data_IF_174010125587
#
_entry.id   IF_174010125587
#
_cell.length_a   1.000
_cell.length_b   1.000
_cell.length_c   1.000
_cell.angle_alpha   90.00
_cell.angle_beta   90.00
_cell.angle_gamma   90.00
#
_symmetry.space_group_name_H-M   'P 1'
#
loop_
_entity.id
_entity.type
_entity.pdbx_description
1 polymer ?
#
# COMPACT_ATOMS: atom_id res chain seq x y z
N UNK A 1 -8.98 12.86 8.51
CA UNK A 1 -7.94 12.21 8.65
C UNK A 1 -7.56 10.91 8.93
N UNK A 2 -7.56 10.07 7.75
CA UNK A 2 -7.34 8.30 8.36
C UNK A 2 -5.88 7.82 8.84
N UNK A 3 -6.06 6.65 8.85
CA UNK A 3 -4.70 6.26 9.23
C UNK A 3 -4.72 5.01 7.83
N UNK A 4 -3.75 5.14 7.80
CA UNK A 4 -3.81 3.69 6.50
C UNK A 4 -2.36 2.50 7.02
N UNK A 5 -2.77 1.73 6.88
CA UNK A 5 -1.30 0.90 7.25
C UNK A 5 -0.87 0.41 5.75
N UNK A 6 0.06 0.58 5.05
CA UNK A 6 0.76 0.27 3.80
C UNK A 6 1.79 -0.95 4.04
N UNK A 7 1.49 -1.95 3.12
CA UNK A 7 2.74 -3.20 3.25
C UNK A 7 3.32 -3.24 1.19
N UNK A 8 4.68 -2.97 1.48
CA UNK A 8 5.14 -3.59 0.22
C UNK A 8 5.40 -4.72 0.44
N UNK A 9 5.62 -5.79 -0.68
CA UNK A 9 5.88 -6.96 -0.43
C UNK A 9 6.85 -7.13 -1.66
N UNK A 10 7.72 -8.10 -1.81
CA UNK A 10 8.20 -8.52 -3.02
C UNK A 10 7.41 -9.89 -3.77
N UNK A 11 8.37 -10.09 -4.69
CA UNK A 11 7.98 -11.42 -5.78
C UNK A 11 7.03 -12.82 -5.15
N UNK A 12 8.01 -13.03 -4.09
CA UNK A 12 7.47 -14.44 -2.77
C UNK A 12 7.09 -13.97 -1.91
N UNK A 13 5.81 -12.53 -2.04
CA UNK A 13 5.32 -11.95 -0.71
C UNK A 13 5.53 -12.28 0.46
N UNK A 14 7.01 -11.59 0.84
CA UNK A 14 7.83 -11.29 1.67
C UNK A 14 7.96 -9.39 2.09
N UNK A 15 7.29 -9.54 3.54
CA UNK A 15 7.21 -8.16 3.18
C UNK A 15 8.36 -6.70 3.26
N UNK A 16 8.51 -6.20 2.75
CA UNK A 16 9.86 -5.55 2.16
C UNK A 16 9.76 -4.83 3.40
N UNK A 17 8.67 -4.25 3.65
CA UNK A 17 8.96 -2.82 4.69
C UNK A 17 7.13 -2.55 4.69
N UNK A 18 7.23 -2.03 5.90
CA UNK A 18 5.29 -1.44 6.41
C UNK A 18 5.65 -0.69 7.12
N UNK A 19 4.28 0.74 6.86
CA UNK A 19 4.46 1.84 7.22
C UNK A 19 3.01 2.19 7.52
N UNK A 20 2.86 2.71 9.00
CA UNK A 20 1.49 3.24 8.70
C UNK A 20 1.52 4.76 8.64
N UNK A 21 0.47 5.53 7.85
CA UNK A 21 0.67 6.72 7.63
C UNK A 21 -0.89 7.54 7.93
N UNK A 22 -0.69 8.88 7.61
CA UNK A 22 -2.01 9.67 8.61
C UNK A 22 -2.18 10.34 7.55
N UNK A 23 -3.45 10.26 6.34
CA UNK A 23 -3.60 11.11 5.07
C UNK A 23 -4.92 11.04 4.92
N UNK A 24 -5.12 12.14 4.59
CA UNK A 24 -6.48 13.06 3.92
C UNK A 24 -7.90 11.80 3.49
N UNK A 25 -7.28 10.57 2.65
CA UNK A 25 -7.63 10.67 1.88
C UNK A 25 -7.14 8.78 1.12
N UNK A 26 -7.76 7.78 0.74
CA UNK A 26 -7.10 6.55 0.60
C UNK A 26 -6.59 6.90 -1.24
N UNK A 27 -7.11 8.29 -1.76
CA UNK A 27 -6.09 8.57 -2.94
C UNK A 27 -4.85 9.18 -2.77
N UNK A 28 -4.48 9.67 -1.27
CA UNK A 28 -3.08 10.35 -0.97
C UNK A 28 -2.58 9.18 -0.59
N UNK A 29 -2.88 8.35 -0.05
CA UNK A 29 -2.40 6.82 0.33
C UNK A 29 -1.48 6.04 -0.86
N UNK A 30 -2.61 6.28 -1.70
CA UNK A 30 -1.96 5.27 -2.85
C UNK A 30 -0.97 6.41 -3.68
N UNK A 31 -0.89 7.59 -3.70
CA UNK A 31 0.39 8.18 -4.18
C UNK A 31 1.42 8.32 -3.29
N UNK A 32 1.69 8.59 -2.12
CA UNK A 32 2.43 8.07 -1.12
C UNK A 32 2.88 6.66 -1.15
N UNK A 33 2.43 5.57 -1.35
CA UNK A 33 2.39 4.09 -1.12
C UNK A 33 3.77 4.25 -2.99
N UNK A 34 2.95 4.66 -4.35
CA UNK A 34 3.79 4.32 -5.00
C UNK A 34 5.08 5.30 -5.22
N UNK A 35 5.35 6.30 -4.27
CA UNK A 35 6.23 7.37 -4.29
C UNK A 35 7.48 6.54 -3.83
N UNK A 36 6.92 5.73 -2.25
CA UNK A 36 7.71 5.47 -1.45
C UNK A 36 8.28 3.95 -1.57
N UNK A 37 7.84 3.47 -2.86
CA UNK A 37 7.76 1.85 -3.49
C UNK A 37 9.22 1.54 -3.87
N UNK A 38 9.99 0.76 -3.35
CA UNK A 38 11.48 0.62 -4.08
C UNK A 38 11.21 0.02 -5.50
N UNK A 39 12.38 -0.72 -5.94
CA UNK A 39 12.54 -1.51 -7.30
C UNK A 39 11.98 -3.06 -6.83
N UNK A 40 12.04 -3.26 -5.68
CA UNK A 40 12.01 -4.91 -5.37
C UNK A 40 10.40 -4.85 -5.03
N UNK A 41 9.79 -4.23 -4.92
CA UNK A 41 8.18 -4.10 -4.58
C UNK A 41 7.31 -4.50 -5.64
N UNK A 42 6.73 -5.41 -5.79
CA UNK A 42 5.81 -6.28 -6.09
C UNK A 42 4.45 -6.16 -6.23
N UNK A 43 4.08 -5.83 -5.21
CA UNK A 43 2.84 -5.39 -4.79
C UNK A 43 2.91 -4.63 -3.11
N UNK A 44 1.41 -3.74 -3.39
CA UNK A 44 1.70 -2.80 -2.36
C UNK A 44 -0.40 -3.37 -1.73
N UNK A 45 -0.07 -3.22 -0.57
CA UNK A 45 -1.36 -3.33 -0.27
C UNK A 45 -1.49 -2.44 1.38
N UNK A 46 -2.79 -1.81 0.83
CA UNK A 46 -3.44 -0.78 1.92
C UNK A 46 -4.44 -0.87 2.57
N UNK A 47 -4.66 -1.06 3.93
CA UNK A 47 -5.36 -1.41 4.49
C UNK A 47 -5.63 -0.03 6.05
N UNK A 48 -6.95 -0.50 6.00
CA UNK A 48 -7.05 0.12 7.54
C UNK A 48 -6.57 -0.30 8.97
N UNK A 49 -7.19 0.58 9.89
CA UNK A 49 -6.49 0.59 11.59
C UNK A 49 -6.72 -1.11 11.88
N UNK A 50 -7.95 -1.68 11.26
CA UNK A 50 -8.07 -3.06 11.32
C UNK A 50 -8.20 -4.29 10.74
N UNK A 51 -6.96 -3.79 9.74
CA UNK A 51 -6.83 -4.47 9.02
C UNK A 51 -7.46 -4.65 7.97
N UNK A 52 -8.88 -3.85 7.48
CA UNK A 52 -9.44 -4.40 6.65
C UNK A 52 -8.90 -3.86 5.03
N UNK A 53 -8.40 -4.84 4.25
CA UNK A 53 -8.60 -4.40 2.87
C UNK A 53 -9.00 -3.43 2.62
N UNK A 54 -8.40 -1.81 1.72
CA UNK A 54 -8.63 -0.95 0.88
C UNK A 54 -8.55 -0.99 -0.22
N UNK A 55 -6.99 -1.56 -0.43
CA UNK A 55 -6.62 -1.29 -2.00
C UNK A 55 -5.41 -2.05 -1.97
N UNK A 56 -5.13 -2.57 -3.51
CA UNK A 56 -3.71 -3.33 -3.93
C UNK A 56 -3.48 -2.74 -4.94
N UNK A 57 -1.95 -2.95 -5.49
CA UNK A 57 -1.37 -2.35 -6.72
C UNK A 57 -0.40 -3.63 -7.36
N UNK A 58 -0.64 -4.27 -8.24
CA UNK A 58 1.15 -4.72 -8.46
C UNK A 58 1.80 -3.73 -9.39
N UNK A 59 2.59 -4.21 -9.11
CA UNK A 59 4.01 -3.41 -9.39
C UNK A 59 3.94 -2.91 -11.07
N UNK A 60 3.00 -3.58 -11.81
CA UNK A 60 3.02 -2.85 -13.62
C UNK A 60 1.63 -2.57 -13.61
N UNK A 61 0.61 -3.00 -12.78
CA UNK A 61 -0.64 -2.90 -12.85
C UNK A 61 -1.26 -1.80 -12.15
N UNK A 62 -2.79 -1.09 -12.48
CA UNK A 62 -3.43 -0.22 -11.67
C UNK A 62 -3.54 -0.36 -10.50
N UNK A 63 -4.01 0.43 -9.68
CA UNK A 63 -4.80 0.45 -8.61
C UNK A 63 -6.19 -0.15 -8.34
N UNK A 64 -6.43 -1.53 -7.35
CA UNK A 64 -7.84 -1.79 -7.48
C UNK A 64 -8.25 -1.37 -6.11
N UNK A 65 -9.56 -1.74 -5.65
CA UNK A 65 -10.14 -1.38 -4.54
C UNK A 65 -10.80 -2.81 -4.12
N UNK A 66 -10.81 -2.81 -2.91
CA UNK A 66 -11.63 -4.39 -2.40
C UNK A 66 -12.88 -3.58 -1.68
#
# INVERSE_FOLDING_TARGET
>A
MAVFNICYLDKERNTLKSETVYMRSLAAAKASATTHATENTFKIDISDVVDKPLAFRYATGKWDEE
#
